data_IF_276524363051
#
_entry.id   IF_276524363051
#
_cell.length_a   1.000
_cell.length_b   1.000
_cell.length_c   1.000
_cell.angle_alpha   90.00
_cell.angle_beta   90.00
_cell.angle_gamma   90.00
#
_symmetry.space_group_name_H-M   'P 1'
#
loop_
_entity.id
_entity.type
_entity.pdbx_description
1 polymer ?
#
# COMPACT_ATOMS: atom_id res chain seq x y z
N UNK A 1 35.46 31.34 22.78
CA UNK A 1 36.78 32.14 22.13
C UNK A 1 36.83 31.23 20.77
N UNK A 2 36.04 31.02 19.97
CA UNK A 2 36.22 31.32 18.78
C UNK A 2 37.69 30.87 17.67
N UNK A 3 38.10 30.67 16.93
CA UNK A 3 36.89 29.91 15.38
C UNK A 3 38.21 28.88 15.14
N UNK A 4 36.98 27.92 14.65
CA UNK A 4 37.34 27.99 12.95
C UNK A 4 38.56 27.72 11.97
N UNK A 5 39.20 26.65 11.39
CA UNK A 5 39.20 26.49 10.14
C UNK A 5 40.10 25.30 9.70
N UNK A 6 39.65 24.61 9.03
CA UNK A 6 40.62 23.72 8.01
C UNK A 6 41.15 22.25 8.70
N UNK A 7 40.61 21.42 8.65
CA UNK A 7 40.45 20.05 8.27
C UNK A 7 39.85 19.90 7.37
N UNK A 8 40.19 19.52 6.00
CA UNK A 8 40.17 18.96 4.57
C UNK A 8 40.67 17.53 4.89
N UNK A 9 39.70 16.60 5.17
CA UNK A 9 40.40 15.23 5.65
C UNK A 9 40.10 14.64 3.51
N UNK A 10 41.32 14.85 2.97
CA UNK A 10 41.54 14.20 2.34
C UNK A 10 41.80 12.83 2.41
N UNK A 11 40.67 12.42 1.42
CA UNK A 11 41.12 11.00 0.62
C UNK A 11 41.54 9.81 1.50
N UNK A 12 40.63 8.65 0.73
CA UNK A 12 41.34 7.42 1.39
C UNK A 12 42.07 6.56 2.05
N UNK A 13 40.83 5.43 2.77
CA UNK A 13 41.09 4.10 2.08
C UNK A 13 40.36 3.80 3.46
N UNK A 14 38.97 3.20 2.84
CA UNK A 14 38.79 1.96 3.32
C UNK A 14 37.70 1.39 2.78
N UNK A 15 37.82 -0.45 2.50
CA UNK A 15 36.83 -1.23 2.13
C UNK A 15 35.36 -1.12 1.56
N UNK A 16 35.45 -0.98 0.22
CA UNK A 16 34.03 -1.75 -0.06
C UNK A 16 33.35 -3.39 0.21
N UNK A 17 33.25 -3.61 1.92
CA UNK A 17 33.19 -4.69 2.25
C UNK A 17 31.85 -5.39 1.67
N UNK A 18 31.82 -6.19 0.83
CA UNK A 18 30.79 -7.39 0.17
C UNK A 18 30.18 -7.53 1.39
N UNK A 19 28.50 -8.16 1.30
CA UNK A 19 27.76 -8.73 2.03
C UNK A 19 26.62 -9.27 1.03
N UNK A 20 26.86 -10.67 0.66
CA UNK A 20 26.16 -11.01 -0.33
C UNK A 20 24.69 -11.45 0.01
N UNK A 21 24.16 -10.78 -0.14
CA UNK A 21 22.78 -10.75 -0.74
C UNK A 21 22.32 -11.94 -1.56
N UNK A 22 22.55 -13.04 -0.82
CA UNK A 22 21.44 -14.07 -1.82
C UNK A 22 20.46 -14.13 -2.81
N UNK A 23 20.94 -14.49 -4.43
CA UNK A 23 19.47 -13.93 -5.42
C UNK A 23 18.74 -14.92 -4.51
N UNK A 24 17.67 -14.76 -4.03
CA UNK A 24 16.45 -16.29 -4.12
C UNK A 24 16.35 -16.90 -5.87
N UNK A 25 16.69 -18.42 -4.99
CA UNK A 25 16.53 -19.13 -6.22
C UNK A 25 15.83 -19.27 -7.39
N UNK A 26 15.96 -18.40 -8.43
CA UNK A 26 14.43 -18.46 -9.79
C UNK A 26 14.62 -19.27 -10.39
N UNK A 27 13.84 -19.98 -10.72
CA UNK A 27 13.26 -21.01 -11.63
C UNK A 27 13.04 -20.20 -12.35
N UNK A 28 13.55 -19.63 -13.51
CA UNK A 28 13.41 -19.44 -14.94
C UNK A 28 13.77 -20.31 -15.77
N UNK A 29 12.20 -21.77 -15.54
CA UNK A 29 12.55 -22.09 -17.10
C UNK A 29 11.87 -21.10 -17.88
N UNK A 30 12.50 -21.17 -19.46
CA UNK A 30 12.26 -20.25 -20.38
C UNK A 30 11.11 -20.72 -21.17
N UNK A 31 10.62 -21.89 -20.49
CA UNK A 31 9.28 -22.60 -21.25
C UNK A 31 8.37 -21.87 -20.79
N UNK A 32 8.53 -21.28 -19.42
CA UNK A 32 7.13 -20.87 -18.52
C UNK A 32 6.92 -19.58 -18.91
N UNK A 33 7.91 -18.90 -19.49
CA UNK A 33 8.25 -16.98 -20.00
C UNK A 33 6.34 -16.45 -19.85
N UNK A 34 5.31 -17.08 -21.20
CA UNK A 34 4.80 -16.49 -20.68
C UNK A 34 3.64 -16.45 -19.70
N UNK A 35 3.53 -17.83 -19.20
CA UNK A 35 2.83 -18.08 -18.42
C UNK A 35 3.46 -17.51 -16.63
N UNK A 36 4.51 -16.95 -16.75
CA UNK A 36 5.10 -15.72 -15.70
C UNK A 36 4.48 -14.48 -16.02
N UNK A 37 4.78 -13.90 -17.27
CA UNK A 37 3.91 -12.85 -17.76
C UNK A 37 2.48 -12.76 -17.35
N UNK A 38 1.57 -13.83 -17.76
CA UNK A 38 0.37 -13.49 -17.28
C UNK A 38 0.03 -13.79 -15.88
N UNK A 39 0.86 -14.57 -15.07
CA UNK A 39 0.76 -14.35 -13.27
C UNK A 39 1.34 -12.74 -12.94
N UNK A 40 2.41 -12.38 -13.81
CA UNK A 40 2.50 -11.07 -13.33
C UNK A 40 1.98 -10.18 -13.23
N UNK A 41 1.02 -10.10 -14.47
CA UNK A 41 -0.07 -8.78 -15.18
C UNK A 41 -1.20 -9.63 -13.92
N UNK A 42 -1.67 -10.74 -13.72
CA UNK A 42 -2.87 -11.11 -12.61
C UNK A 42 -2.76 -10.45 -11.48
N UNK A 43 -1.08 -10.62 -10.66
CA UNK A 43 -1.08 -10.59 -9.75
C UNK A 43 -1.03 -8.69 -9.77
N UNK A 44 -0.13 -7.83 -10.58
CA UNK A 44 -0.21 -6.15 -10.57
C UNK A 44 -1.74 -6.41 -10.65
N UNK A 45 -2.50 -6.72 -11.41
CA UNK A 45 -4.10 -5.92 -11.36
C UNK A 45 -4.77 -6.21 -10.25
N UNK A 46 -4.68 -7.54 -9.41
CA UNK A 46 -5.26 -8.00 -8.55
C UNK A 46 -4.57 -6.69 -6.90
N UNK A 47 -3.09 -6.89 -7.22
CA UNK A 47 -2.56 -5.39 -5.96
C UNK A 47 -3.41 -4.44 -6.37
N UNK A 48 -3.64 -3.60 -7.74
CA UNK A 48 -3.95 -2.03 -7.59
C UNK A 48 -5.66 -2.72 -7.68
N UNK A 49 -6.55 -3.50 -7.67
CA UNK A 49 -7.77 -2.95 -7.65
C UNK A 49 -8.29 -3.19 -5.82
N UNK A 50 -6.82 -4.07 -5.59
CA UNK A 50 -7.52 -3.54 -3.91
C UNK A 50 -6.81 -2.60 -2.98
N UNK A 51 -6.01 -2.32 -3.76
CA UNK A 51 -5.08 -0.68 -3.28
C UNK A 51 -5.70 0.53 -3.73
N UNK A 52 -6.51 0.60 -4.67
CA UNK A 52 -7.20 1.67 -5.24
C UNK A 52 -8.32 1.51 -4.43
N UNK A 53 -9.14 0.78 -4.05
CA UNK A 53 -10.29 0.75 -3.58
C UNK A 53 -9.74 1.19 -2.20
N UNK A 54 -8.95 0.46 -1.32
CA UNK A 54 -8.46 1.08 0.02
C UNK A 54 -8.10 2.56 -0.29
N UNK A 55 -7.34 2.62 -1.06
CA UNK A 55 -6.94 4.06 -0.92
C UNK A 55 -8.37 5.14 -1.16
N UNK A 56 -9.37 4.86 -2.34
CA UNK A 56 -10.39 5.62 -2.14
C UNK A 56 -11.44 5.90 -0.93
N UNK A 57 -11.31 4.38 -0.42
CA UNK A 57 -12.22 4.33 1.12
C UNK A 57 -11.29 5.33 2.04
N UNK A 58 -10.11 5.29 2.13
CA UNK A 58 -9.26 5.83 3.21
C UNK A 58 -9.42 7.20 3.09
N UNK A 59 -9.59 7.84 1.93
CA UNK A 59 -9.55 9.20 0.90
C UNK A 59 -10.90 9.96 1.61
N UNK A 60 -11.85 9.38 1.66
CA UNK A 60 -13.65 9.28 2.28
C UNK A 60 -13.31 9.51 3.55
N UNK A 61 -12.86 8.61 4.56
CA UNK A 61 -13.17 8.33 5.34
C UNK A 61 -12.57 9.76 6.23
N UNK A 62 -10.75 9.70 5.75
CA UNK A 62 -10.95 10.96 6.12
C UNK A 62 -10.99 12.49 5.81
N UNK A 63 -12.05 12.55 4.61
CA UNK A 63 -12.50 13.33 4.11
C UNK A 63 -13.76 13.87 5.26
N UNK A 64 -14.36 12.73 5.49
CA UNK A 64 -15.67 12.86 6.45
C UNK A 64 -15.20 12.92 7.83
N UNK A 65 -14.15 13.03 8.30
CA UNK A 65 -13.28 13.06 9.69
C UNK A 65 -13.11 14.67 9.57
N UNK A 66 -12.48 15.14 8.62
CA UNK A 66 -12.28 16.65 8.51
C UNK A 66 -13.59 17.52 8.11
N UNK A 67 -14.43 17.12 7.63
CA UNK A 67 -15.50 17.64 7.55
C UNK A 67 -16.48 17.59 8.65
N UNK A 68 -16.90 16.97 9.04
CA UNK A 68 -17.94 16.49 10.29
C UNK A 68 -17.69 15.93 11.53
N UNK A 69 -15.76 16.37 11.78
CA UNK A 69 -15.12 16.00 12.92
C UNK A 69 -15.50 14.49 14.07
N UNK A 70 -15.78 13.83 13.01
CA UNK A 70 -15.97 12.64 13.75
C UNK A 70 -15.89 11.55 12.78
N UNK A 71 -15.74 10.16 13.35
CA UNK A 71 -15.56 9.09 12.33
C UNK A 71 -17.07 8.59 12.08
N UNK A 72 -17.11 8.27 10.74
CA UNK A 72 -18.74 7.42 10.14
C UNK A 72 -19.43 6.62 10.79
N UNK A 73 -20.25 6.12 11.26
CA UNK A 73 -20.58 5.05 11.58
C UNK A 73 -20.71 3.71 10.85
N UNK A 74 -20.79 3.90 10.06
CA UNK A 74 -20.95 3.07 9.02
C UNK A 74 -20.78 3.11 7.53
N UNK A 75 -20.16 2.32 6.88
CA UNK A 75 -19.35 2.65 5.38
C UNK A 75 -20.47 3.34 4.66
N UNK A 76 -21.96 2.94 4.40
CA UNK A 76 -22.97 3.48 4.10
C UNK A 76 -22.83 5.08 4.33
N UNK A 77 -22.39 5.42 5.11
CA UNK A 77 -22.71 6.81 5.83
C UNK A 77 -21.92 7.47 5.34
N UNK A 78 -20.46 7.60 4.67
CA UNK A 78 -20.08 8.03 3.48
C UNK A 78 -20.46 7.94 2.13
N UNK A 79 -21.47 6.99 1.87
CA UNK A 79 -22.31 7.14 0.78
C UNK A 79 -23.71 8.28 0.46
N UNK A 80 -24.76 8.40 1.72
CA UNK A 80 -25.33 8.54 1.70
C UNK A 80 -24.99 10.48 2.32
N UNK A 81 -23.60 10.90 2.65
CA UNK A 81 -23.31 11.83 2.96
C UNK A 81 -22.45 12.89 1.74
N UNK A 82 -22.61 11.84 0.25
CA UNK A 82 -21.54 11.80 -0.67
C UNK A 82 -20.17 11.95 -1.21
N UNK A 83 -19.31 11.60 0.44
CA UNK A 83 -18.06 11.38 0.04
C UNK A 83 -17.62 10.17 -0.46
N UNK A 84 -17.95 9.16 -0.77
CA UNK A 84 -18.33 7.97 -1.89
C UNK A 84 -20.04 7.83 -2.37
N UNK A 85 -19.46 7.19 -4.10
CA UNK A 85 -20.51 7.09 -4.66
C UNK A 85 -21.24 5.53 -4.18
N UNK A 86 -20.27 5.36 -4.48
CA UNK A 86 -20.42 3.74 -4.11
C UNK A 86 -19.13 3.12 -3.20
N UNK A 87 -19.54 1.93 -2.65
CA UNK A 87 -18.40 0.82 -2.20
C UNK A 87 -17.37 0.45 -3.51
N UNK A 88 -15.92 0.79 -3.25
CA UNK A 88 -15.28 0.14 -4.16
C UNK A 88 -15.45 -1.35 -4.32
N UNK A 89 -15.21 -1.66 -5.63
CA UNK A 89 -15.24 -3.19 -6.13
C UNK A 89 -14.23 -4.23 -5.32
N UNK A 90 -14.41 -5.12 -4.60
CA UNK A 90 -12.87 -5.53 -4.30
C UNK A 90 -12.86 -7.05 -4.93
N UNK A 91 -12.00 -7.87 -4.84
CA UNK A 91 -11.97 -8.75 -5.54
C UNK A 91 -12.69 -10.50 -5.01
N UNK A 92 -13.21 -10.88 -6.12
CA UNK A 92 -14.41 -12.37 -5.39
C UNK A 92 -13.88 -12.96 -4.44
N UNK A 93 -14.30 -13.16 -3.64
CA UNK A 93 -13.99 -13.82 -2.30
C UNK A 93 -13.93 -12.93 -0.84
N UNK A 94 -13.87 -11.33 -1.09
CA UNK A 94 -13.43 -9.84 -0.32
C UNK A 94 -14.84 -9.82 0.36
N UNK A 95 -14.60 -8.83 1.69
CA UNK A 95 -15.90 -8.29 2.29
C UNK A 95 -15.18 -7.25 2.99
N UNK A 96 -15.48 -5.99 2.95
CA UNK A 96 -15.69 -4.75 3.35
C UNK A 96 -15.77 -4.80 4.78
N UNK A 97 -14.70 -4.61 5.90
CA UNK A 97 -15.03 -4.73 7.08
C UNK A 97 -14.75 -3.40 7.76
N UNK A 98 -15.65 -2.73 8.71
CA UNK A 98 -15.56 -1.55 9.17
C UNK A 98 -15.60 -1.60 10.61
N UNK A 99 -14.43 -0.54 11.52
CA UNK A 99 -15.08 -0.57 12.70
C UNK A 99 -15.24 0.73 12.92
N UNK A 100 -16.25 1.31 13.71
CA UNK A 100 -16.87 2.68 13.74
C UNK A 100 -15.91 3.27 15.10
N UNK A 101 -15.71 2.32 15.65
CA UNK A 101 -14.59 2.83 17.05
C UNK A 101 -13.69 3.76 16.83
N UNK A 102 -12.78 3.14 15.72
CA UNK A 102 -11.25 3.06 15.18
C UNK A 102 -11.61 4.47 13.85
N UNK A 103 -13.05 4.18 12.92
CA UNK A 103 -13.01 4.73 11.74
C UNK A 103 -11.96 4.17 11.01
N UNK A 104 -11.65 2.84 10.58
CA UNK A 104 -10.83 2.23 10.06
C UNK A 104 -11.62 1.09 8.94
N UNK A 105 -11.58 1.43 8.16
CA UNK A 105 -11.70 -0.02 6.75
C UNK A 105 -11.13 -1.37 6.52
N UNK A 106 -11.27 -1.94 6.73
CA UNK A 106 -10.32 -3.15 5.99
C UNK A 106 -11.04 -4.32 5.17
N UNK A 107 -10.12 -4.78 4.78
CA UNK A 107 -10.45 -6.16 3.97
C UNK A 107 -10.45 -7.13 4.29
N UNK A 108 -11.56 -7.92 4.76
CA UNK A 108 -11.61 -9.20 4.85
C UNK A 108 -11.84 -10.05 3.71
N UNK A 109 -11.98 -11.84 4.37
CA UNK A 109 -12.12 -12.80 3.49
C UNK A 109 -13.49 -13.16 3.82
N UNK A 110 -14.39 -13.58 2.30
CA UNK A 110 -15.85 -14.29 3.21
C UNK A 110 -15.55 -15.76 3.27
N UNK A 111 -15.63 -16.57 4.78
CA UNK A 111 -15.13 -18.09 4.37
C UNK A 111 -16.33 -18.90 4.16
#
# INVERSE_FOLDING_TARGET
MKWLLCICIAGMALGCGKEDAKPKEDKRNPAMAPLNYLESVGKSKRKLTGDAGMLQMNQALAAFKASEGRVPKSLEELITAGYLAALPQLSPGEKWEYNAETGQASIGRIR
#
